data_IF_764164464051
#
_entry.id   IF_764164464051
#
_cell.length_a   1.000
_cell.length_b   1.000
_cell.length_c   1.000
_cell.angle_alpha   90.00
_cell.angle_beta   90.00
_cell.angle_gamma   90.00
#
_symmetry.space_group_name_H-M   'P 1'
#
loop_
_entity.id
_entity.type
_entity.pdbx_description
1 polymer ?
#
# COMPACT_ATOMS: atom_id res chain seq x y z
N UNK A 1 7.52 -18.63 9.35
CA UNK A 1 6.81 -17.66 8.35
C UNK A 1 7.82 -16.53 7.93
N UNK A 2 8.33 -16.23 6.60
CA UNK A 2 9.19 -15.01 6.51
C UNK A 2 8.54 -13.65 6.29
N UNK A 3 8.97 -13.17 7.35
CA UNK A 3 8.70 -11.67 7.73
C UNK A 3 8.70 -11.00 6.25
N UNK A 4 8.03 -10.31 5.69
CA UNK A 4 8.45 -9.29 4.71
C UNK A 4 8.29 -8.14 5.48
N UNK A 5 9.51 -6.93 5.19
CA UNK A 5 9.28 -5.46 5.64
C UNK A 5 8.81 -4.62 4.74
N UNK A 6 8.42 -3.49 4.41
CA UNK A 6 7.55 -2.42 3.77
C UNK A 6 8.16 -1.35 4.58
N UNK A 7 8.56 -0.21 4.03
CA UNK A 7 8.44 0.76 4.32
C UNK A 7 7.37 1.75 5.10
N UNK A 8 6.70 1.36 3.72
CA UNK A 8 4.74 2.11 4.28
C UNK A 8 4.06 1.12 4.22
N UNK A 9 2.44 0.90 5.00
CA UNK A 9 1.89 0.04 4.92
C UNK A 9 0.21 1.19 4.56
N UNK A 10 -0.12 0.61 3.81
CA UNK A 10 -1.51 1.48 3.49
C UNK A 10 -2.63 0.38 3.97
N UNK A 11 -3.89 0.66 4.92
CA UNK A 11 -4.47 0.03 4.95
C UNK A 11 -5.77 0.72 4.45
N UNK A 12 -6.67 -0.18 3.67
CA UNK A 12 -8.07 0.65 2.68
C UNK A 12 -7.35 0.91 1.29
N UNK A 13 -7.95 0.49 0.23
CA UNK A 13 -7.87 0.81 -1.14
C UNK A 13 -8.71 1.64 -2.13
N UNK A 14 -9.31 2.13 -1.41
CA UNK A 14 -10.52 3.33 -2.27
C UNK A 14 -9.43 4.72 -2.64
N UNK A 15 -9.88 5.58 -3.48
CA UNK A 15 -9.34 6.96 -3.60
C UNK A 15 -7.82 7.22 -3.75
N UNK A 16 -8.11 7.73 -1.90
CA UNK A 16 -7.04 7.94 -1.10
C UNK A 16 -6.28 7.06 -1.17
N UNK A 17 -6.36 5.43 -0.90
CA UNK A 17 -5.30 4.71 -0.11
C UNK A 17 -4.10 4.27 -1.58
N UNK A 18 -4.68 3.82 -2.63
CA UNK A 18 -4.28 2.97 -3.83
C UNK A 18 -3.50 4.32 -4.35
N UNK A 19 -3.96 5.80 -4.70
CA UNK A 19 -3.02 7.06 -4.90
C UNK A 19 -1.90 7.30 -3.87
N UNK A 20 -2.19 7.21 -2.53
CA UNK A 20 -1.60 6.96 -1.14
C UNK A 20 -0.11 5.88 -1.92
N UNK A 21 -0.55 4.84 -1.75
CA UNK A 21 0.33 3.43 -2.05
C UNK A 21 1.09 3.42 -3.40
N UNK A 22 0.44 3.86 -4.49
CA UNK A 22 1.41 4.36 -5.84
C UNK A 22 2.20 5.73 -5.98
N UNK A 23 2.40 6.64 -5.03
CA UNK A 23 3.00 7.55 -4.73
C UNK A 23 4.60 7.27 -3.73
N UNK A 24 3.84 6.82 -3.08
CA UNK A 24 4.82 5.80 -2.04
C UNK A 24 5.28 4.60 -3.33
N UNK A 25 5.31 4.45 -3.76
CA UNK A 25 6.34 2.88 -4.80
C UNK A 25 7.22 4.32 -5.72
N UNK A 26 6.27 5.40 -6.18
CA UNK A 26 6.81 6.29 -7.02
C UNK A 26 8.04 7.12 -6.49
N UNK A 27 8.59 7.01 -4.78
CA UNK A 27 9.34 7.65 -4.10
C UNK A 27 10.07 6.74 -4.13
N UNK A 28 10.31 5.84 -4.42
CA UNK A 28 11.36 4.42 -4.43
C UNK A 28 11.20 3.71 -2.64
N UNK A 29 9.84 3.69 -2.00
CA UNK A 29 9.42 3.24 -0.55
C UNK A 29 8.76 1.72 -1.31
N UNK A 30 9.39 0.81 -0.48
CA UNK A 30 8.63 -0.81 -0.74
C UNK A 30 7.31 -0.55 0.04
N UNK A 31 5.90 -0.02 -0.74
CA UNK A 31 4.79 0.30 -0.31
C UNK A 31 4.28 -0.87 0.11
N UNK A 32 3.45 -1.79 0.73
CA UNK A 32 1.96 -2.99 0.87
C UNK A 32 0.76 -2.02 0.83
N UNK A 33 -0.22 -2.52 0.31
CA UNK A 33 -1.66 -2.08 0.46
C UNK A 33 -2.41 -3.10 1.01
N UNK A 34 -3.47 -3.03 2.47
CA UNK A 34 -4.06 -4.18 2.33
C UNK A 34 -5.80 -3.40 2.07
N UNK A 35 -6.82 -4.09 1.69
CA UNK A 35 -7.82 -4.13 1.32
C UNK A 35 -8.50 -5.34 1.95
N UNK A 36 -9.66 -5.53 2.47
CA UNK A 36 -10.42 -6.19 2.90
C UNK A 36 -11.69 -6.74 1.78
N UNK A 37 -12.09 -5.31 0.76
CA UNK A 37 -12.96 -6.08 0.04
C UNK A 37 -12.54 -5.80 -0.91
N UNK A 38 -12.93 -4.29 -2.14
CA UNK A 38 -12.56 -4.21 -3.31
C UNK A 38 -11.82 -3.06 -3.19
N UNK A 39 -10.68 -2.99 -4.31
CA UNK A 39 -10.34 -1.83 -4.59
C UNK A 39 -10.96 -0.96 -5.23
N UNK A 40 -10.99 0.48 -5.38
CA UNK A 40 -11.66 1.51 -5.47
C UNK A 40 -11.79 2.49 -7.07
#
# INVERSE_FOLDING_TARGET
MAAKTFDVVVIGAGPGGYVAAIRASQLGLKAAIVEREHMG
#
